data_IF_035856261462
#
_entry.id   IF_035856261462
#
_cell.length_a   1.000
_cell.length_b   1.000
_cell.length_c   1.000
_cell.angle_alpha   90.00
_cell.angle_beta   90.00
_cell.angle_gamma   90.00
#
_symmetry.space_group_name_H-M   'P 1'
#
loop_
_entity.id
_entity.type
_entity.pdbx_description
1 polymer ?
#
# COMPACT_ATOMS: atom_id res chain seq x y z
N UNK A 1 -5.51 -4.45 -20.20
CA UNK A 1 -4.56 -5.63 -19.11
C UNK A 1 -3.50 -5.79 -19.40
N UNK A 2 -2.62 -4.82 -19.04
CA UNK A 2 -1.26 -5.22 -18.30
C UNK A 2 -0.93 -6.08 -18.20
N UNK A 3 -0.10 -7.36 -18.77
CA UNK A 3 0.21 -8.36 -18.23
C UNK A 3 0.64 -8.29 -16.57
N UNK A 4 -0.23 -8.71 -15.66
CA UNK A 4 0.55 -8.61 -14.53
C UNK A 4 1.83 -9.12 -14.85
N UNK A 5 3.21 -8.54 -14.40
CA UNK A 5 4.65 -9.45 -13.97
C UNK A 5 4.27 -10.65 -13.12
N UNK A 6 4.10 -12.24 -12.91
CA UNK A 6 3.89 -12.92 -12.50
C UNK A 6 4.96 -12.66 -10.99
N UNK A 7 4.37 -13.15 -9.41
CA UNK A 7 4.69 -12.96 -8.44
C UNK A 7 6.53 -13.39 -8.61
N UNK A 8 7.19 -13.99 -9.28
CA UNK A 8 8.77 -14.14 -9.29
C UNK A 8 9.11 -12.43 -9.56
N UNK A 9 9.14 -12.52 -10.84
CA UNK A 9 9.10 -10.73 -11.51
C UNK A 9 8.95 -9.72 -10.17
N UNK A 10 7.83 -9.76 -9.60
CA UNK A 10 7.63 -8.78 -8.28
C UNK A 10 8.76 -9.11 -7.72
N UNK A 11 8.79 -10.00 -7.00
CA UNK A 11 9.84 -10.69 -5.62
C UNK A 11 11.45 -10.08 -6.78
N UNK A 12 11.32 -10.32 -7.75
CA UNK A 12 12.33 -9.88 -8.25
C UNK A 12 13.22 -8.07 -8.30
N UNK A 13 11.96 -7.20 -8.51
CA UNK A 13 12.07 -5.90 -8.54
C UNK A 13 11.75 -5.66 -6.85
N UNK A 14 11.28 -5.83 -6.21
CA UNK A 14 11.18 -5.72 -4.76
C UNK A 14 12.69 -6.01 -4.14
N UNK A 15 13.14 -7.20 -4.26
CA UNK A 15 14.45 -7.77 -4.01
C UNK A 15 15.75 -6.54 -4.49
N UNK A 16 15.75 -6.55 -5.88
CA UNK A 16 16.92 -5.31 -6.31
C UNK A 16 16.35 -3.88 -6.14
N UNK A 17 15.54 -3.52 -5.86
CA UNK A 17 14.88 -2.08 -5.29
C UNK A 17 15.42 -1.90 -3.79
N UNK A 18 15.29 -2.78 -3.32
CA UNK A 18 15.58 -2.32 -1.39
C UNK A 18 16.89 -3.22 -1.20
N UNK A 19 17.97 -3.67 -1.63
CA UNK A 19 18.82 -4.52 -1.86
C UNK A 19 19.97 -3.72 -2.27
N UNK A 20 21.39 -3.93 -1.25
CA UNK A 20 22.35 -3.05 -2.16
C UNK A 20 23.04 -4.06 -3.03
N UNK A 21 22.20 -4.90 -3.68
CA UNK A 21 23.22 -5.94 -4.79
C UNK A 21 22.79 -5.66 -6.18
N UNK A 22 24.11 -4.98 -6.86
CA UNK A 22 24.21 -4.84 -8.26
C UNK A 22 24.72 -3.84 -8.70
N UNK A 23 23.80 -2.25 -8.38
CA UNK A 23 24.13 -0.99 -8.40
C UNK A 23 25.04 0.05 -7.78
N UNK A 24 26.03 0.61 -7.98
CA UNK A 24 26.24 1.53 -6.67
C UNK A 24 25.42 2.43 -6.08
N UNK A 25 25.71 2.36 -4.59
CA UNK A 25 24.18 3.36 -3.94
C UNK A 25 23.92 4.86 -5.22
N UNK A 26 24.66 5.17 -6.03
CA UNK A 26 25.02 6.28 -7.10
C UNK A 26 23.69 5.94 -7.91
N UNK A 27 23.83 4.80 -8.56
CA UNK A 27 22.87 4.89 -9.50
C UNK A 27 20.88 4.48 -8.82
N UNK A 28 21.05 4.11 -7.70
CA UNK A 28 19.49 3.86 -6.83
C UNK A 28 19.22 5.71 -6.47
N UNK A 29 20.31 6.43 -6.02
CA UNK A 29 19.92 7.77 -5.57
C UNK A 29 19.59 8.48 -6.26
N UNK A 30 19.94 8.11 -7.67
CA UNK A 30 19.80 8.90 -9.19
C UNK A 30 17.89 8.98 -9.80
N UNK A 31 17.56 7.31 -9.44
CA UNK A 31 16.63 6.96 -10.00
C UNK A 31 15.54 7.17 -9.06
N UNK A 32 15.92 7.18 -7.62
CA UNK A 32 15.20 8.20 -6.23
C UNK A 32 14.47 9.97 -6.87
N UNK A 33 15.92 10.02 -7.41
CA UNK A 33 15.83 11.64 -7.46
C UNK A 33 14.97 11.83 -9.00
N UNK A 34 15.21 11.32 -10.25
CA UNK A 34 14.17 11.11 -11.31
C UNK A 34 13.07 10.70 -10.97
N UNK A 35 12.41 9.80 -10.24
CA UNK A 35 11.31 9.48 -9.73
C UNK A 35 10.47 10.83 -9.22
N UNK A 36 11.45 11.34 -8.03
CA UNK A 36 10.56 12.44 -7.48
C UNK A 36 10.12 13.57 -8.05
N UNK A 37 11.63 14.27 -9.05
CA UNK A 37 11.15 15.03 -10.35
C UNK A 37 10.48 14.51 -11.06
N UNK A 38 10.10 13.54 -11.66
CA UNK A 38 9.05 13.13 -12.32
C UNK A 38 7.13 13.85 -12.17
N UNK A 39 7.31 12.92 -10.58
CA UNK A 39 6.18 12.94 -10.10
C UNK A 39 5.97 14.97 -9.81
N UNK A 40 6.80 15.70 -9.11
CA UNK A 40 6.50 16.73 -9.38
C UNK A 40 6.32 17.69 -10.45
N UNK A 41 6.50 17.11 -11.62
CA UNK A 41 6.05 17.54 -13.24
C UNK A 41 5.12 17.28 -13.07
N UNK A 42 4.65 15.91 -13.06
CA UNK A 42 2.95 15.96 -13.11
C UNK A 42 2.07 16.54 -12.44
N UNK A 43 2.30 16.81 -11.00
CA UNK A 43 1.52 17.41 -10.06
C UNK A 43 1.39 18.79 -10.73
N UNK A 44 2.97 19.88 -11.38
CA UNK A 44 3.22 21.39 -12.02
C UNK A 44 1.97 21.45 -12.97
N UNK A 45 2.11 20.31 -13.74
CA UNK A 45 1.33 20.27 -15.42
C UNK A 45 0.14 20.68 -15.22
N UNK A 46 -0.78 20.62 -13.32
CA UNK A 46 -2.37 21.00 -13.36
C UNK A 46 -2.80 19.64 -14.20
N UNK A 47 -4.37 19.27 -13.61
CA UNK A 47 -5.39 18.21 -14.23
C UNK A 47 -5.01 17.90 -14.84
N UNK A 48 -4.89 16.10 -15.10
CA UNK A 48 -4.40 15.52 -16.75
C UNK A 48 -6.00 15.63 -17.53
N UNK A 49 -5.79 16.66 -18.57
CA UNK A 49 -6.31 17.15 -19.32
C UNK A 49 -7.32 15.91 -19.92
N UNK A 50 -8.74 16.10 -19.23
CA UNK A 50 -9.77 14.81 -19.49
C UNK A 50 -10.64 14.87 -20.64
N UNK A 51 -10.59 16.12 -21.17
CA UNK A 51 -11.57 16.80 -22.14
C UNK A 51 -11.18 15.61 -23.43
N UNK A 52 -11.90 14.63 -24.01
CA UNK A 52 -12.06 14.27 -25.09
C UNK A 52 -10.37 13.05 -25.06
N UNK A 53 -10.63 12.49 -23.27
CA UNK A 53 -10.04 11.24 -23.28
C UNK A 53 -10.83 10.13 -23.28
N UNK A 54 -11.11 8.85 -23.96
CA UNK A 54 -11.61 7.75 -23.66
C UNK A 54 -11.77 7.72 -22.34
N UNK A 55 -12.67 6.44 -21.20
CA UNK A 55 -12.96 6.75 -20.06
C UNK A 55 -11.44 5.70 -19.27
N UNK A 56 -11.28 5.12 -20.36
CA UNK A 56 -9.75 4.36 -19.85
C UNK A 56 -8.80 5.21 -19.39
N UNK A 57 -8.11 6.30 -20.29
CA UNK A 57 -7.18 7.16 -20.72
C UNK A 57 -7.25 8.33 -19.13
N UNK A 58 -8.70 8.31 -18.74
CA UNK A 58 -8.70 9.26 -18.02
C UNK A 58 -8.51 8.56 -16.32
N UNK A 59 -8.68 7.53 -16.18
CA UNK A 59 -8.41 6.13 -15.14
C UNK A 59 -6.82 6.12 -14.80
N UNK A 60 -6.26 6.38 -15.97
CA UNK A 60 -4.95 6.09 -15.94
C UNK A 60 -3.99 7.52 -15.59
N UNK A 61 -5.13 8.79 -16.05
CA UNK A 61 -4.39 9.67 -15.68
C UNK A 61 -4.24 9.98 -14.08
N UNK A 62 -5.81 9.73 -13.79
CA UNK A 62 -5.73 9.43 -12.30
C UNK A 62 -4.72 9.18 -11.35
N UNK A 63 -4.56 7.70 -11.60
CA UNK A 63 -3.69 6.76 -11.42
C UNK A 63 -2.03 7.32 -10.90
N UNK A 64 -1.63 8.12 -12.20
CA UNK A 64 -0.61 8.94 -12.01
C UNK A 64 -0.59 9.88 -11.14
N UNK A 65 -1.56 10.79 -10.74
CA UNK A 65 -1.50 11.73 -10.45
C UNK A 65 -1.74 11.50 -8.44
N UNK A 66 -2.41 10.34 -8.60
CA UNK A 66 -2.35 9.64 -7.12
C UNK A 66 -0.79 9.25 -6.50
N UNK A 67 -0.50 8.50 -7.73
CA UNK A 67 0.77 7.81 -7.05
C UNK A 67 2.03 8.88 -6.90
N UNK A 68 2.22 10.16 -8.17
CA UNK A 68 2.82 11.54 -7.90
C UNK A 68 2.92 12.35 -6.69
N UNK A 69 1.44 12.52 -5.81
CA UNK A 69 0.90 12.99 -4.80
C UNK A 69 1.55 11.82 -3.52
N UNK A 70 1.40 10.81 -3.63
CA UNK A 70 2.13 9.92 -2.60
C UNK A 70 3.63 10.19 -2.90
N UNK A 71 4.20 10.04 -4.02
CA UNK A 71 5.73 10.03 -4.15
C UNK A 71 6.10 11.35 -3.61
N UNK A 72 5.49 12.50 -3.97
CA UNK A 72 5.94 13.69 -3.17
C UNK A 72 5.73 13.85 -1.79
N UNK A 73 4.48 13.59 -1.41
CA UNK A 73 4.70 13.43 0.27
C UNK A 73 5.92 12.25 0.74
N UNK A 74 5.74 11.36 0.34
CA UNK A 74 7.09 10.53 1.56
C UNK A 74 8.30 10.86 0.62
N UNK A 75 8.40 11.30 -0.57
CA UNK A 75 9.98 12.20 -0.32
C UNK A 75 10.08 13.19 0.67
N UNK A 76 9.72 13.81 0.83
CA UNK A 76 9.53 14.80 1.88
C UNK A 76 9.71 14.79 3.25
N UNK A 77 9.19 13.40 3.58
CA UNK A 77 9.32 12.82 4.75
C UNK A 77 10.73 11.85 5.12
N UNK A 78 11.08 11.19 3.76
CA UNK A 78 11.90 9.91 3.77
C UNK A 78 12.68 10.05 2.71
N UNK A 79 13.20 11.41 2.52
CA UNK A 79 14.32 11.78 1.57
C UNK A 79 15.23 10.40 0.71
N UNK A 80 15.12 10.26 -0.23
CA UNK A 80 16.08 8.88 -0.68
C UNK A 80 16.14 7.77 0.10
N UNK A 81 14.98 7.28 0.55
CA UNK A 81 14.24 6.00 0.87
C UNK A 81 14.14 5.09 -0.28
N UNK A 82 15.09 3.90 -0.35
CA UNK A 82 14.36 3.14 -1.64
C UNK A 82 13.09 2.65 -1.80
N UNK A 83 12.19 2.70 -0.89
CA UNK A 83 10.57 2.37 -1.05
C UNK A 83 10.14 3.22 -2.05
N UNK A 84 10.39 4.67 -1.88
CA UNK A 84 9.82 5.20 -2.73
C UNK A 84 9.67 4.70 -5.12
N UNK A 85 10.63 3.88 -4.68
CA UNK A 85 10.54 2.87 -6.23
C UNK A 85 9.38 2.24 -6.21
N UNK A 86 9.14 1.99 -4.81
CA UNK A 86 7.94 1.20 -4.96
C UNK A 86 6.56 1.48 -4.85
N UNK A 87 6.21 2.78 -4.49
CA UNK A 87 5.46 3.19 -4.27
C UNK A 87 4.17 3.59 -5.81
N UNK A 88 5.20 3.50 -7.09
CA UNK A 88 4.08 3.51 -7.78
C UNK A 88 3.61 2.26 -8.51
N UNK A 89 4.11 1.32 -7.74
CA UNK A 89 3.26 -0.10 -8.28
C UNK A 89 2.41 -0.40 -6.93
N UNK A 90 2.02 0.44 -5.90
CA UNK A 90 1.02 0.44 -5.07
C UNK A 90 -0.56 0.85 -5.00
N UNK A 91 -1.20 -0.18 -4.87
CA UNK A 91 -2.66 0.20 -4.80
C UNK A 91 -2.86 1.13 -4.48
N UNK A 92 -3.56 2.37 -4.09
CA UNK A 92 -3.65 3.19 -3.02
C UNK A 92 -5.51 2.90 -2.73
N UNK A 93 -5.42 2.91 -1.73
CA UNK A 93 -7.37 2.37 -1.09
C UNK A 93 -7.54 3.80 -0.24
N UNK A 94 -8.76 4.05 -0.24
CA UNK A 94 -9.67 5.06 0.49
C UNK A 94 -10.56 4.44 1.39
N UNK A 95 -10.34 4.25 2.26
CA UNK A 95 -11.66 3.42 3.38
C UNK A 95 -12.51 4.94 3.54
N UNK A 96 -13.78 4.49 3.87
CA UNK A 96 -14.75 5.04 4.21
C UNK A 96 -15.40 4.93 5.73
N UNK A 97 -15.65 5.76 6.32
CA UNK A 97 -15.99 5.52 8.07
C UNK A 97 -16.91 4.23 7.86
N UNK A 98 -16.19 2.85 8.76
CA UNK A 98 -16.67 1.69 8.75
C UNK A 98 -16.56 0.91 7.92
N UNK A 99 -15.59 1.33 6.48
CA UNK A 99 -15.15 0.35 6.03
C UNK A 99 -14.28 -0.34 6.30
N UNK A 100 -13.85 -1.80 6.26
CA UNK A 100 -12.49 -2.61 7.01
C UNK A 100 -11.94 -3.00 5.82
N UNK A 101 -10.63 -3.67 5.70
CA UNK A 101 -9.94 -4.26 5.02
C UNK A 101 -8.97 -5.64 5.49
N UNK A 102 -9.18 -6.49 5.22
CA UNK A 102 -7.82 -7.69 6.03
C UNK A 102 -6.56 -7.65 4.88
N UNK A 103 -5.68 -7.14 5.91
CA UNK A 103 -4.34 -7.40 5.07
C UNK A 103 -3.58 -9.11 5.39
N UNK A 104 -3.45 -9.85 5.04
CA UNK A 104 -3.18 -10.93 5.09
C UNK A 104 -1.74 -10.52 5.19
N UNK A 105 -0.59 -12.19 5.84
CA UNK A 105 0.77 -12.23 5.81
C UNK A 105 1.94 -11.69 4.45
N UNK A 106 2.34 -11.38 4.51
CA UNK A 106 3.44 -10.98 3.36
C UNK A 106 2.99 -9.49 2.51
N UNK A 107 1.53 -9.48 2.78
CA UNK A 107 1.40 -7.85 1.94
C UNK A 107 1.77 -6.85 2.43
N UNK A 108 2.65 -6.03 1.16
CA UNK A 108 3.27 -4.84 1.49
C UNK A 108 2.07 -3.93 1.58
N UNK A 109 2.05 -3.17 2.70
CA UNK A 109 1.01 -1.89 2.95
C UNK A 109 1.72 -0.59 3.93
N UNK A 110 1.03 0.27 3.49
CA UNK A 110 1.34 1.10 4.07
C UNK A 110 0.10 2.31 4.70
N UNK A 111 0.24 2.79 6.07
CA UNK A 111 -0.91 4.03 6.13
C UNK A 111 -0.71 5.25 6.37
N UNK A 112 -1.36 5.69 5.04
CA UNK A 112 -0.99 7.48 4.43
C UNK A 112 -1.71 8.25 5.24
N UNK A 113 -2.04 7.96 5.95
CA UNK A 113 -3.04 8.98 6.86
C UNK A 113 -4.35 8.67 7.30
N UNK A 114 -5.23 9.38 8.04
CA UNK A 114 -6.20 9.29 8.43
C UNK A 114 -6.24 8.65 9.89
N UNK A 115 -7.91 8.24 10.39
CA UNK A 115 -7.67 7.23 11.57
C UNK A 115 -8.22 5.67 11.13
N UNK A 116 -7.69 5.43 12.46
CA UNK A 116 -7.97 3.68 11.71
C UNK A 116 -8.27 2.76 13.16
N UNK A 117 -8.28 1.66 13.21
CA UNK A 117 -8.64 0.80 14.32
C UNK A 117 -7.67 -0.42 13.77
N UNK A 118 -6.99 -0.52 13.89
CA UNK A 118 -6.05 -1.56 13.59
C UNK A 118 -6.35 -3.03 14.94
N UNK A 119 -6.57 -4.21 14.58
CA UNK A 119 -6.61 -5.21 14.98
C UNK A 119 -5.75 -6.38 14.43
N UNK A 120 -4.96 -7.24 15.34
CA UNK A 120 -4.00 -7.90 14.61
C UNK A 120 -4.09 -9.15 16.49
N UNK A 121 -3.31 -10.58 15.47
CA UNK A 121 -3.13 -11.52 16.85
C UNK A 121 -1.95 -10.68 17.15
N UNK A 122 -1.56 -11.13 18.70
CA UNK A 122 -0.60 -11.03 19.17
C UNK A 122 1.47 -11.90 18.68
N UNK A 123 1.17 -10.89 18.01
CA UNK A 123 2.80 -11.60 17.39
C UNK A 123 3.74 -10.67 17.13
N UNK A 124 5.09 -11.22 17.16
CA UNK A 124 6.38 -9.89 16.91
C UNK A 124 6.88 -10.07 15.47
N UNK A 125 6.49 -10.58 14.72
CA UNK A 125 7.23 -11.12 13.50
C UNK A 125 6.94 -9.65 12.74
N UNK A 126 6.63 -8.32 12.97
CA UNK A 126 6.53 -7.63 11.96
C UNK A 126 8.04 -7.01 10.85
N UNK A 127 7.98 -7.64 10.18
CA UNK A 127 9.09 -7.21 8.89
C UNK A 127 9.01 -5.43 8.47
N UNK A 128 9.90 -4.53 7.86
CA UNK A 128 9.55 -3.43 7.84
C UNK A 128 10.06 -3.43 5.84
N UNK A 129 9.04 -2.88 5.09
CA UNK A 129 9.63 -2.62 4.18
C UNK A 129 9.98 -1.15 3.61
N UNK A 130 10.09 0.25 4.50
CA UNK A 130 10.64 1.09 4.56
C UNK A 130 9.99 2.31 5.38
N UNK A 131 10.47 3.11 4.51
CA UNK A 131 9.94 4.59 5.41
C UNK A 131 9.88 4.69 6.72
N UNK A 132 10.94 4.41 7.58
CA UNK A 132 10.92 3.74 8.89
C UNK A 132 12.33 4.59 9.11
N UNK A 133 12.71 4.73 10.68
CA UNK A 133 14.46 4.65 10.90
C UNK A 133 14.96 3.83 11.55
N UNK A 134 13.83 2.52 11.41
CA UNK A 134 14.41 1.17 12.44
C UNK A 134 15.02 0.84 10.76
N UNK A 135 15.19 -0.62 11.34
CA UNK A 135 16.36 -1.60 10.93
C UNK A 135 15.10 -2.12 9.78
N UNK A 136 15.53 -1.90 8.42
CA UNK A 136 15.09 -3.15 7.58
C UNK A 136 16.03 -4.35 7.30
N UNK A 137 15.06 -5.72 6.65
CA UNK A 137 15.50 -6.89 6.61
C UNK A 137 14.99 -6.82 5.57
N UNK A 138 16.05 -6.66 4.31
CA UNK A 138 15.52 -6.65 3.06
C UNK A 138 15.07 -8.45 2.47
N UNK A 139 15.89 -8.95 2.88
CA UNK A 139 16.30 -10.30 2.99
C UNK A 139 14.88 -11.18 3.30
N UNK A 140 14.66 -11.06 4.44
CA UNK A 140 13.44 -11.82 5.25
C UNK A 140 12.38 -10.80 4.56
N UNK A 141 11.93 -9.47 4.33
CA UNK A 141 11.32 -9.03 3.45
C UNK A 141 10.61 -9.41 1.94
N UNK A 142 11.75 -10.06 1.71
CA UNK A 142 11.68 -10.58 -0.01
C UNK A 142 11.13 -12.33 0.15
N UNK A 143 11.54 -13.15 1.04
CA UNK A 143 11.22 -14.20 1.53
C UNK A 143 10.04 -14.42 1.83
N UNK A 144 9.21 -13.17 2.50
CA UNK A 144 7.91 -13.03 2.92
C UNK A 144 6.85 -12.41 2.17
N UNK A 145 7.30 -11.90 1.40
CA UNK A 145 6.29 -10.91 0.50
C UNK A 145 5.05 -11.83 -0.33
N UNK A 146 4.11 -11.90 -0.34
CA UNK A 146 2.82 -12.26 -1.13
C UNK A 146 2.22 -11.30 -1.77
N UNK A 147 2.68 -11.11 -2.98
CA UNK A 147 2.47 -10.00 -3.94
C UNK A 147 1.35 -10.52 -5.01
N UNK A 148 0.65 -11.73 -4.63
CA UNK A 148 -0.67 -12.06 -5.56
C UNK A 148 -1.99 -11.88 -4.93
N UNK A 149 -1.73 -11.71 -3.27
CA UNK A 149 -3.05 -10.68 -2.31
C UNK A 149 -3.76 -10.05 -2.45
N UNK A 150 -4.61 -9.32 -2.56
CA UNK A 150 -4.71 -7.79 -3.13
C UNK A 150 -5.98 -8.02 -2.07
N UNK A 151 -6.18 -6.77 -1.38
CA UNK A 151 -7.30 -6.88 -0.22
C UNK A 151 -8.40 -6.54 -0.62
N UNK A 152 -9.60 -7.03 -0.05
CA UNK A 152 -11.06 -6.18 -0.29
C UNK A 152 -11.54 -5.47 0.48
N UNK A 153 -12.01 -4.81 0.36
CA UNK A 153 -12.92 -3.71 1.09
C UNK A 153 -13.82 -4.23 1.47
N UNK A 154 -14.30 -4.20 2.70
CA UNK A 154 -15.64 -4.71 3.48
C UNK A 154 -16.29 -3.64 3.58
N UNK A 155 -17.83 -3.37 2.93
CA UNK A 155 -18.56 -2.24 3.66
C UNK A 155 -19.70 -2.66 4.39
N UNK A 156 -19.92 -2.06 5.82
CA UNK A 156 -20.45 -2.75 7.02
C UNK A 156 -22.28 -2.92 6.49
N UNK A 157 -23.30 -3.41 7.02
CA UNK A 157 -24.52 -3.13 6.90
C UNK A 157 -24.49 -2.29 8.32
N UNK A 158 -26.00 -2.03 8.10
CA UNK A 158 -26.50 -1.44 9.39
C UNK A 158 -26.92 -2.21 10.30
N UNK A 159 -26.56 -1.69 11.59
CA UNK A 159 -27.02 -2.56 13.01
C UNK A 159 -25.90 -2.83 13.55
N UNK A 160 -25.80 -4.09 13.37
CA UNK A 160 -24.90 -5.16 13.58
C UNK A 160 -23.84 -5.65 12.06
N UNK A 161 -23.16 -5.42 11.97
CA UNK A 161 -21.87 -6.13 10.96
C UNK A 161 -20.56 -6.95 11.71
N UNK A 162 -20.77 -8.12 11.39
CA UNK A 162 -19.40 -8.39 11.26
C UNK A 162 -18.15 -8.60 10.16
N UNK A 163 -17.57 -8.05 10.67
CA UNK A 163 -16.47 -7.94 9.64
C UNK A 163 -15.92 -9.66 9.23
N UNK A 164 -15.65 -10.04 7.85
CA UNK A 164 -14.94 -11.42 8.09
C UNK A 164 -13.47 -11.39 7.85
N UNK A 165 -13.16 -12.60 8.81
CA UNK A 165 -11.64 -12.28 8.75
C UNK A 165 -11.35 -14.23 8.59
N UNK A 166 -10.57 -14.16 8.52
CA UNK A 166 -9.99 -15.83 7.65
C UNK A 166 -8.84 -15.93 9.03
N UNK A 167 -8.87 -15.45 10.16
CA UNK A 167 -8.48 -16.00 11.28
C UNK A 167 -9.48 -16.78 12.37
N UNK A 168 -9.26 -17.57 13.37
CA UNK A 168 -9.89 -17.54 14.47
C UNK A 168 -9.65 -17.21 15.75
N UNK A 169 -8.09 -15.93 15.98
CA UNK A 169 -7.44 -15.74 16.58
C UNK A 169 -8.60 -14.16 17.65
N UNK A 170 -9.50 -13.98 16.41
CA UNK A 170 -10.30 -12.40 16.41
C UNK A 170 -11.47 -12.61 15.53
N UNK A 171 -12.65 -11.75 16.16
CA UNK A 171 -13.55 -11.31 15.39
C UNK A 171 -13.87 -9.56 15.82
N UNK A 172 -14.34 -9.05 14.74
CA UNK A 172 -14.43 -7.42 14.49
C UNK A 172 -15.41 -7.30 14.21
N UNK A 173 -16.42 -6.54 15.20
CA UNK A 173 -17.98 -6.32 14.96
C UNK A 173 -17.99 -4.64 15.04
N UNK A 174 -19.29 -4.39 14.53
CA UNK A 174 -19.66 -3.15 14.25
C UNK A 174 -20.51 -3.29 14.58
N UNK A 175 -21.02 -1.84 15.98
CA UNK A 175 -22.30 -2.05 16.12
C UNK A 175 -23.15 -0.64 16.07
N UNK A 176 -24.03 -0.52 15.81
CA UNK A 176 -24.94 0.96 15.54
C UNK A 176 -25.82 0.50 16.31
N UNK A 177 -25.99 1.50 17.21
CA UNK A 177 -27.51 1.78 18.46
C UNK A 177 -27.44 0.76 19.55
N UNK A 178 -28.63 0.18 19.97
CA UNK A 178 -28.50 -0.34 21.42
C UNK A 178 -29.39 -1.60 20.89
N UNK A 179 -28.23 -3.01 20.94
CA UNK A 179 -28.11 -4.15 20.38
C UNK A 179 -27.79 -5.15 21.88
N UNK A 180 -28.47 -6.39 21.96
CA UNK A 180 -28.07 -7.35 22.52
C UNK A 180 -27.37 -8.16 22.00
N UNK A 181 -25.54 -8.45 22.33
CA UNK A 181 -25.45 -9.51 21.40
C UNK A 181 -24.66 -10.98 22.41
N UNK A 182 -24.92 -12.07 22.24
CA UNK A 182 -24.78 -13.42 23.26
C UNK A 182 -23.44 -13.61 22.29
N UNK A 183 -22.26 -13.04 23.31
CA UNK A 183 -20.86 -14.31 22.89
C UNK A 183 -20.61 -15.19 23.27
N UNK A 184 -20.66 -16.59 22.49
CA UNK A 184 -20.01 -17.65 23.15
C UNK A 184 -18.36 -17.19 23.32
N UNK A 185 -18.13 -17.85 24.30
CA UNK A 185 -15.93 -18.11 24.39
C UNK A 185 -16.20 -19.27 24.21
#
# INVERSE_FOLDING_TARGET
LLDQPGQDAWLHVVGTTLTDGGGGGTDRERDIDRLVEAARKVLEGGEPATAGRSGHETVEAEIVVQAAEVVCRLADRYPRDPALLLVPMLQRLVLQPGEAMFVGPGVLHAYLGGMALEVMTPCDNVVRGGFTSKHVDTRALVDLLDTGNIPGVQRPVEGVHCYEVPVEDFAVWRIEGRHTLQVRT
#
